data_IF_498587750535
#
_entry.id   IF_498587750535
#
_cell.length_a   1.000
_cell.length_b   1.000
_cell.length_c   1.000
_cell.angle_alpha   90.00
_cell.angle_beta   90.00
_cell.angle_gamma   90.00
#
_symmetry.space_group_name_H-M   'P 1'
#
loop_
_entity.id
_entity.type
_entity.pdbx_description
1 polymer ?
#
# COMPACT_ATOMS: atom_id res chain seq x y z
N UNK A 1 3.80 -12.49 -13.47
CA UNK A 1 5.21 -12.39 -12.64
C UNK A 1 4.32 -13.82 -12.20
N UNK A 2 4.74 -15.14 -11.71
CA UNK A 2 4.43 -15.90 -11.24
C UNK A 2 4.77 -15.88 -9.87
N UNK A 3 3.54 -16.72 -8.81
CA UNK A 3 4.06 -16.25 -7.20
C UNK A 3 5.62 -16.86 -6.52
N UNK A 4 5.73 -17.67 -7.24
CA UNK A 4 7.08 -18.04 -6.51
C UNK A 4 8.06 -17.37 -7.03
N UNK A 5 8.40 -16.65 -8.25
CA UNK A 5 9.62 -15.32 -8.80
C UNK A 5 9.00 -14.23 -7.65
N UNK A 6 8.03 -13.83 -7.69
CA UNK A 6 7.78 -12.98 -7.38
C UNK A 6 8.17 -12.91 -5.50
N UNK A 7 8.06 -14.04 -4.82
CA UNK A 7 7.96 -14.03 -3.02
C UNK A 7 9.93 -14.34 -3.53
N UNK A 8 10.65 -14.52 -4.75
CA UNK A 8 12.06 -14.48 -4.58
C UNK A 8 12.21 -13.23 -4.48
N UNK A 9 11.54 -12.51 -5.89
CA UNK A 9 12.46 -11.11 -5.93
C UNK A 9 11.95 -10.17 -4.57
N UNK A 10 11.40 -10.52 -4.09
CA UNK A 10 10.66 -9.98 -2.60
C UNK A 10 12.01 -9.89 -1.89
N UNK A 11 12.54 -11.28 -1.78
CA UNK A 11 13.13 -12.04 -0.98
C UNK A 11 14.81 -11.36 -0.82
N UNK A 12 14.95 -10.97 -2.11
CA UNK A 12 16.12 -10.79 -2.04
C UNK A 12 16.29 -8.84 -2.11
N UNK A 13 15.26 -8.65 -1.32
CA UNK A 13 15.29 -6.87 -1.24
C UNK A 13 15.40 -6.34 0.24
N UNK A 14 15.50 -5.74 0.54
CA UNK A 14 15.64 -4.99 1.99
C UNK A 14 14.28 -4.48 2.23
N UNK A 15 13.79 -4.67 3.57
CA UNK A 15 11.79 -4.03 3.88
C UNK A 15 11.80 -2.59 3.25
N UNK A 16 12.78 -1.90 2.98
CA UNK A 16 12.14 -0.51 2.06
C UNK A 16 11.78 -0.85 1.02
N UNK A 17 12.95 -1.70 -0.30
CA UNK A 17 13.00 -2.15 -1.28
C UNK A 17 11.86 -2.75 -1.85
N UNK A 18 11.30 -3.77 -1.15
CA UNK A 18 10.28 -4.61 -0.63
C UNK A 18 8.83 -3.40 -0.98
N UNK A 19 8.71 -2.61 -0.03
CA UNK A 19 7.69 -1.41 -0.01
C UNK A 19 7.64 -0.93 -1.84
N UNK A 20 8.74 -0.35 -2.06
CA UNK A 20 9.28 0.33 -3.30
C UNK A 20 8.68 -0.70 -4.37
N UNK A 21 9.03 -1.46 -4.69
CA UNK A 21 8.90 -3.05 -5.24
C UNK A 21 7.09 -3.18 -5.89
N UNK A 22 6.66 -3.15 -4.08
CA UNK A 22 5.66 -3.89 -4.35
C UNK A 22 4.72 -2.63 -5.27
N UNK A 23 5.02 -1.36 -4.41
CA UNK A 23 4.05 -0.34 -4.93
C UNK A 23 4.18 -0.01 -6.74
N UNK A 24 5.51 0.44 -7.18
CA UNK A 24 6.30 0.81 -8.43
C UNK A 24 5.93 -0.32 -9.25
N UNK A 25 5.87 -1.84 -9.02
CA UNK A 25 6.17 -3.05 -10.27
C UNK A 25 4.92 -3.67 -10.11
N UNK A 26 4.24 -3.85 -8.75
CA UNK A 26 2.86 -4.92 -8.30
C UNK A 26 2.04 -3.84 -8.82
N UNK A 27 2.13 -2.38 -7.95
CA UNK A 27 0.55 -1.76 -8.05
C UNK A 27 0.72 -0.48 -8.72
N UNK A 28 1.37 -0.58 -9.47
CA UNK A 28 1.74 0.27 -10.57
C UNK A 28 1.55 1.84 -10.11
N UNK A 29 1.78 2.26 -8.88
CA UNK A 29 1.37 3.66 -8.31
C UNK A 29 2.69 4.13 -7.98
N UNK A 30 2.70 5.51 -8.05
CA UNK A 30 3.66 6.46 -7.56
C UNK A 30 3.19 6.74 -6.06
N UNK A 31 4.15 7.73 -5.24
CA UNK A 31 4.43 7.46 -4.37
C UNK A 31 2.79 8.58 -3.81
N UNK A 32 2.07 9.61 -4.24
CA UNK A 32 0.87 10.41 -4.46
C UNK A 32 0.09 9.70 -4.38
N UNK A 33 -0.80 8.43 -5.36
CA UNK A 33 -1.37 8.27 -5.58
C UNK A 33 -1.56 6.60 -4.86
N UNK A 34 -0.17 6.26 -3.96
CA UNK A 34 -0.43 4.96 -3.04
C UNK A 34 -0.78 5.81 -1.73
N UNK A 35 -0.49 7.17 -1.27
CA UNK A 35 -0.67 8.15 -0.37
C UNK A 35 -2.39 8.72 -0.26
N UNK A 36 -3.02 8.54 -1.20
CA UNK A 36 -4.26 9.19 -0.93
C UNK A 36 -5.13 9.12 -0.31
N UNK A 37 -5.34 7.96 0.26
CA UNK A 37 -6.24 7.69 1.77
C UNK A 37 -5.49 8.05 2.80
N UNK A 38 -4.16 8.86 2.98
CA UNK A 38 -3.95 8.96 4.05
C UNK A 38 -3.36 7.90 5.33
N UNK A 39 -3.66 7.04 5.02
CA UNK A 39 -3.20 5.63 5.91
C UNK A 39 -1.70 5.94 6.18
N UNK A 40 -1.02 6.31 4.94
CA UNK A 40 0.24 6.80 4.80
C UNK A 40 0.41 7.59 4.53
N UNK A 41 1.53 8.82 5.42
CA UNK A 41 1.70 10.13 4.82
C UNK A 41 2.95 9.96 3.63
N UNK A 42 2.50 10.83 2.89
CA UNK A 42 4.13 10.71 1.72
C UNK A 42 5.27 10.72 2.55
N UNK A 43 4.96 12.00 3.16
CA UNK A 43 6.12 12.00 3.43
C UNK A 43 7.37 11.12 4.24
N UNK A 44 6.19 10.17 4.90
CA UNK A 44 7.11 8.82 5.89
C UNK A 44 7.31 7.64 5.07
N UNK A 45 6.49 7.67 3.74
CA UNK A 45 6.82 6.80 3.00
C UNK A 45 8.16 7.43 1.95
N UNK A 46 8.23 8.48 1.91
CA UNK A 46 9.51 9.02 0.91
C UNK A 46 10.93 8.28 2.02
N UNK A 47 10.70 8.86 3.65
CA UNK A 47 11.46 8.36 4.40
C UNK A 47 11.96 6.72 4.41
N UNK A 48 11.07 6.02 4.68
CA UNK A 48 11.16 4.62 4.73
C UNK A 48 11.46 4.21 3.11
N UNK A 49 11.12 4.40 1.88
CA UNK A 49 11.77 4.22 1.05
C UNK A 49 13.01 4.28 0.18
N UNK A 50 13.94 5.57 1.33
CA UNK A 50 14.83 6.41 1.04
C UNK A 50 15.97 5.24 2.17
N UNK A 51 15.02 4.73 2.83
CA UNK A 51 16.11 4.28 4.18
C UNK A 51 16.56 4.84 5.16
N UNK A 52 15.97 6.04 5.46
CA UNK A 52 15.74 7.17 5.87
C UNK A 52 15.40 7.01 7.62
N UNK A 53 14.33 5.99 7.27
CA UNK A 53 13.37 6.03 8.56
C UNK A 53 12.84 4.33 8.49
N UNK A 54 13.62 3.51 9.57
CA UNK A 54 13.06 2.13 9.71
C UNK A 54 11.77 1.36 9.94
N UNK A 55 11.30 0.45 9.50
CA UNK A 55 9.52 0.30 9.56
C UNK A 55 9.72 -0.56 11.15
N UNK A 56 9.27 0.31 11.76
CA UNK A 56 8.67 -0.55 13.13
C UNK A 56 7.27 -0.95 13.07
N UNK A 57 7.21 -1.78 14.17
CA UNK A 57 5.66 -2.81 13.94
C UNK A 57 4.60 -2.45 13.67
N UNK A 58 4.37 -1.15 14.17
CA UNK A 58 2.72 -0.67 14.32
C UNK A 58 3.06 0.28 12.89
N UNK A 59 3.96 0.97 11.77
CA UNK A 59 4.27 1.10 10.63
C UNK A 59 3.82 -0.16 9.92
N UNK A 60 4.57 -1.51 9.78
CA UNK A 60 4.16 -2.69 9.11
C UNK A 60 2.74 -3.24 9.20
N UNK A 61 2.50 -3.04 10.07
CA UNK A 61 0.50 -3.17 10.11
C UNK A 61 -0.22 -2.10 9.28
N UNK A 62 0.22 -0.77 9.37
CA UNK A 62 -0.47 0.02 8.65
C UNK A 62 0.11 -0.17 6.88
N UNK A 63 0.96 -0.63 6.71
CA UNK A 63 1.36 -0.94 5.43
C UNK A 63 0.75 -2.24 4.87
N UNK A 64 0.91 -3.40 5.72
CA UNK A 64 -0.68 -4.58 5.75
C UNK A 64 -1.52 -3.99 5.03
N UNK A 65 -2.58 -3.17 5.69
CA UNK A 65 -3.60 -2.53 6.06
C UNK A 65 -3.89 -1.98 4.33
N UNK A 66 -3.13 -1.22 4.36
CA UNK A 66 -3.12 -0.13 2.72
C UNK A 66 -2.43 -0.78 1.81
N UNK A 67 -2.08 -2.22 2.17
CA UNK A 67 -2.00 -3.10 1.07
C UNK A 67 -3.01 -3.82 0.31
N UNK A 68 -3.76 -4.43 1.74
CA UNK A 68 -4.81 -5.05 1.82
C UNK A 68 -6.05 -4.55 0.77
N UNK A 69 -6.06 -3.21 0.96
CA UNK A 69 -7.12 -2.46 0.88
C UNK A 69 -6.68 -2.13 -0.97
N UNK A 70 -5.60 -2.37 -1.37
CA UNK A 70 -5.01 -2.54 -2.91
C UNK A 70 -5.42 -3.71 -3.45
N UNK A 71 -6.10 -4.86 -2.64
CA UNK A 71 -5.77 -6.41 -2.97
C UNK A 71 -4.59 -7.23 -3.11
N UNK A 72 -4.16 -6.77 -2.08
CA UNK A 72 -2.57 -7.78 -1.70
C UNK A 72 -2.42 -8.08 0.03
N UNK A 73 -2.67 -9.29 0.05
CA UNK A 73 -2.23 -9.60 1.14
C UNK A 73 -1.09 -11.02 1.66
N UNK A 74 -0.84 -10.01 2.45
CA UNK A 74 0.74 -9.94 3.27
C UNK A 74 0.87 -10.08 4.70
N UNK A 75 1.72 -10.57 5.43
CA UNK A 75 2.14 -10.71 6.75
C UNK A 75 3.48 -9.23 6.80
N UNK A 76 3.51 -9.04 8.29
CA UNK A 76 4.18 -7.67 8.37
C UNK A 76 5.47 -8.08 8.14
N UNK A 77 5.65 -9.09 8.56
CA UNK A 77 7.42 -9.73 8.88
C UNK A 77 8.00 -9.37 7.37
N UNK A 78 6.98 -9.33 6.16
CA UNK A 78 7.49 -9.15 4.72
C UNK A 78 8.17 -7.73 5.03
N UNK A 79 7.89 -6.56 5.92
CA UNK A 79 8.51 -4.78 6.27
C UNK A 79 9.64 -4.89 7.46
N UNK A 80 9.55 -6.41 8.10
CA UNK A 80 10.25 -6.28 9.30
C UNK A 80 11.96 -7.28 8.93
N UNK A 81 11.35 -8.46 8.92
CA UNK A 81 13.20 -9.16 8.75
C UNK A 81 13.65 -9.28 6.97
N UNK A 82 14.72 -8.87 7.39
CA UNK A 82 15.38 -8.74 5.95
C UNK A 82 15.71 -10.29 5.24
N UNK A 83 15.14 -11.43 5.84
CA UNK A 83 15.09 -12.67 5.03
C UNK A 83 13.86 -13.18 5.39
N UNK A 84 12.87 -12.33 5.62
CA UNK A 84 11.53 -12.94 5.82
C UNK A 84 11.14 -13.95 4.35
N UNK A 85 10.57 -14.81 4.58
CA UNK A 85 9.59 -15.37 3.70
C UNK A 85 8.39 -14.34 2.83
N UNK A 86 8.91 -13.98 1.99
CA UNK A 86 7.96 -12.66 1.13
C UNK A 86 6.74 -13.54 0.47
N UNK A 87 5.45 -14.33 1.33
CA UNK A 87 4.34 -14.32 0.97
C UNK A 87 3.77 -13.30 0.69
N UNK A 88 2.96 -13.51 -0.59
CA UNK A 88 1.99 -12.29 -1.23
C UNK A 88 0.52 -13.45 -1.95
N UNK A 89 -0.33 -12.54 -1.68
CA UNK A 89 -1.14 -13.12 -2.15
C UNK A 89 -2.34 -11.55 -2.68
N UNK A 90 -3.38 -12.17 -4.06
CA UNK A 90 -4.11 -11.50 -4.79
C UNK A 90 -5.49 -11.78 -4.19
N UNK A 91 -5.97 -11.04 -3.74
CA UNK A 91 -7.41 -10.97 -3.80
C UNK A 91 -8.24 -9.44 -4.12
N UNK A 92 -8.76 -10.41 -5.60
CA UNK A 92 -9.54 -9.16 -6.47
C UNK A 92 -10.75 -8.98 -6.03
N UNK A 93 -11.30 -9.48 -4.72
CA UNK A 93 -12.63 -9.30 -4.71
C UNK A 93 -12.31 -8.44 -3.27
N UNK A 94 -11.43 -8.05 -2.57
CA UNK A 94 -11.07 -7.05 -1.46
C UNK A 94 -10.87 -5.72 -2.19
N UNK A 95 -10.00 -6.01 -3.40
CA UNK A 95 -9.80 -4.95 -4.61
C UNK A 95 -11.17 -4.28 -4.95
N UNK A 96 -11.97 -4.69 -5.35
CA UNK A 96 -12.82 -4.61 -6.11
C UNK A 96 -14.14 -4.24 -5.28
N UNK A 97 -14.16 -4.38 -4.02
CA UNK A 97 -15.44 -4.33 -2.79
C UNK A 97 -14.18 -2.41 -2.75
N UNK A 98 -13.33 -1.96 -2.24
CA UNK A 98 -12.72 -1.23 -1.70
C UNK A 98 -12.57 -0.20 -3.11
N UNK A 99 -12.73 -0.14 -4.35
CA UNK A 99 -12.86 0.57 -5.82
C UNK A 99 -14.35 0.84 -5.65
N UNK A 100 -15.29 0.27 -5.28
CA UNK A 100 -16.87 0.86 -4.94
C UNK A 100 -16.90 1.39 -4.53
N UNK A 101 -16.46 1.43 -2.91
CA UNK A 101 -16.00 2.41 -1.58
C UNK A 101 -15.91 3.68 -1.94
N UNK A 102 -14.78 3.75 -2.38
CA UNK A 102 -14.23 5.20 -2.63
C UNK A 102 -14.52 5.69 -3.62
N UNK A 103 -15.29 5.17 -4.85
CA UNK A 103 -16.45 6.14 -5.80
C UNK A 103 -17.44 6.46 -5.13
N UNK A 104 -17.75 5.94 -4.47
CA UNK A 104 -19.52 5.97 -3.99
C UNK A 104 -18.43 7.29 -2.62
N UNK A 105 -18.10 7.31 -2.15
CA UNK A 105 -17.13 8.27 -0.97
C UNK A 105 -17.31 9.43 -1.69
N UNK A 106 -16.69 9.81 -3.42
CA UNK A 106 -16.39 10.16 -4.17
C UNK A 106 -18.09 11.14 -4.50
N UNK A 107 -18.52 10.65 -4.65
CA UNK A 107 -19.97 10.80 -5.42
C UNK A 107 -20.95 11.82 -3.68
N UNK A 108 -20.52 11.25 -2.99
CA UNK A 108 -21.03 12.08 -1.48
C UNK A 108 -20.60 12.83 -1.55
N UNK A 109 -19.07 13.40 -1.60
CA UNK A 109 -17.94 14.34 -1.47
C UNK A 109 -18.35 15.53 -2.39
N UNK A 110 -18.84 15.26 -3.81
CA UNK A 110 -19.19 15.91 -4.73
C UNK A 110 -20.40 16.77 -4.45
N UNK A 111 -21.66 16.23 -3.82
CA UNK A 111 -23.19 16.04 -3.40
C UNK A 111 -22.56 17.07 -2.48
N UNK A 112 -21.76 17.09 -1.07
CA UNK A 112 -21.61 17.98 0.01
C UNK A 112 -21.07 18.67 -0.11
N UNK A 113 -19.81 19.60 -1.41
CA UNK A 113 -19.59 20.34 -2.23
C UNK A 113 -20.25 21.18 -3.08
N UNK A 114 -21.33 21.00 -3.45
CA UNK A 114 -22.79 21.38 -3.86
C UNK A 114 -23.65 21.96 -3.13
N UNK A 115 -23.39 21.15 -2.02
CA UNK A 115 -24.67 21.71 -0.51
C UNK A 115 -23.77 23.37 0.08
N UNK A 116 -22.88 23.20 0.24
CA UNK A 116 -22.20 24.33 0.99
C UNK A 116 -20.95 25.09 0.13
N UNK A 117 -21.69 26.58 -0.70
CA UNK A 117 -20.89 27.19 -1.00
C UNK A 117 -19.94 27.28 -0.54
N UNK A 118 -18.77 27.77 -0.67
CA UNK A 118 -17.66 28.38 -0.08
C UNK A 118 -17.89 29.75 -0.33
N UNK A 119 -18.40 30.47 0.45
CA UNK A 119 -18.63 31.81 0.48
C UNK A 119 -17.08 32.04 1.26
#
# INVERSE_FOLDING_TARGET
MNPTELSHALAQRSPPKRLQFIRQIILKQNQARFCEDGIIRMGTLKSIESARMDIGVKMAERLVHKLSLEGILCDKDLFLAPNSLCVIRFDDTQKALTQKARQSLEIIRQKVTQLVPIT
#
